data_IF_282898371708
#
_entry.id   IF_282898371708
#
_cell.length_a   1.000
_cell.length_b   1.000
_cell.length_c   1.000
_cell.angle_alpha   90.00
_cell.angle_beta   90.00
_cell.angle_gamma   90.00
#
_symmetry.space_group_name_H-M   'P 1'
#
loop_
_entity.id
_entity.type
_entity.pdbx_description
1 polymer ?
#
# COMPACT_ATOMS: atom_id res chain seq x y z
N UNK A 1 -35.18 19.95 15.48
CA UNK A 1 -33.56 20.27 15.68
C UNK A 1 -33.20 20.20 14.71
N UNK A 2 -32.54 21.41 14.37
CA UNK A 2 -31.82 22.24 13.50
C UNK A 2 -29.97 21.31 13.77
N UNK A 3 -29.96 20.00 12.93
CA UNK A 3 -28.75 19.39 12.41
C UNK A 3 -27.89 20.52 12.41
N UNK A 4 -26.71 21.02 13.16
CA UNK A 4 -25.87 21.79 12.37
C UNK A 4 -25.16 20.85 11.56
N UNK A 5 -25.29 21.30 10.23
CA UNK A 5 -24.58 21.01 9.29
C UNK A 5 -23.17 21.86 9.27
N UNK A 6 -21.83 21.16 9.15
CA UNK A 6 -21.33 22.55 8.66
C UNK A 6 -20.69 22.46 7.43
N UNK A 7 -21.84 23.11 6.43
CA UNK A 7 -21.44 23.38 4.66
C UNK A 7 -20.46 23.71 4.60
N UNK A 8 -19.07 23.94 5.62
CA UNK A 8 -17.85 24.50 4.61
C UNK A 8 -16.96 23.95 5.62
N UNK A 9 -17.17 23.24 6.36
CA UNK A 9 -16.10 22.01 7.32
C UNK A 9 -15.66 22.81 8.27
N UNK A 10 -14.60 22.99 9.09
CA UNK A 10 -14.71 23.37 10.61
C UNK A 10 -13.70 24.79 10.55
N UNK A 11 -13.68 25.54 10.02
CA UNK A 11 -12.94 26.85 9.58
C UNK A 11 -12.18 27.14 11.25
N UNK A 12 -12.19 26.60 12.54
CA UNK A 12 -11.87 26.55 13.65
C UNK A 12 -11.13 25.16 14.02
N UNK A 13 -10.97 24.24 12.76
CA UNK A 13 -10.10 22.65 12.90
C UNK A 13 -10.83 21.95 14.15
N UNK A 14 -10.58 20.97 14.08
CA UNK A 14 -11.46 19.94 14.71
C UNK A 14 -10.07 18.99 15.70
N UNK A 15 -10.85 19.22 16.86
CA UNK A 15 -9.37 18.48 17.97
C UNK A 15 -10.15 17.00 18.29
N UNK A 16 -9.71 15.82 18.06
CA UNK A 16 -10.61 14.63 18.15
C UNK A 16 -9.28 14.31 19.47
N UNK A 17 -9.67 13.91 20.56
CA UNK A 17 -8.89 12.96 21.24
C UNK A 17 -7.30 14.25 22.29
N UNK A 18 -7.75 15.50 21.52
CA UNK A 18 -6.67 16.02 21.93
C UNK A 18 -5.07 16.46 20.80
N UNK A 19 -6.06 15.69 20.01
CA UNK A 19 -5.15 16.13 18.48
C UNK A 19 -5.91 16.82 17.68
N UNK A 20 -5.08 17.93 17.30
CA UNK A 20 -5.26 19.32 16.59
C UNK A 20 -5.36 17.97 15.30
N UNK A 21 -6.62 18.22 14.31
CA UNK A 21 -6.32 17.78 12.76
C UNK A 21 -6.42 19.31 12.29
N UNK A 22 -5.49 19.88 11.65
CA UNK A 22 -5.42 20.99 11.37
C UNK A 22 -6.14 22.02 10.94
N UNK A 23 -5.41 23.09 11.63
CA UNK A 23 -7.06 24.11 11.73
C UNK A 23 -6.89 24.84 10.73
N UNK A 24 -6.27 24.79 8.98
CA UNK A 24 -6.19 24.95 7.71
C UNK A 24 -6.67 24.41 6.73
N UNK A 25 -7.08 23.38 7.20
CA UNK A 25 -7.18 22.27 5.92
C UNK A 25 -8.12 23.05 4.89
N UNK A 26 -8.09 23.29 3.74
CA UNK A 26 -8.81 24.00 2.90
C UNK A 26 -9.93 23.46 2.21
N UNK A 27 -10.13 22.07 2.28
CA UNK A 27 -10.61 20.77 1.56
C UNK A 27 -12.03 21.32 2.34
N UNK A 28 -12.98 20.30 1.62
CA UNK A 28 -14.37 20.17 2.24
C UNK A 28 -14.36 18.52 2.31
N UNK A 29 -15.12 18.56 3.61
CA UNK A 29 -15.56 16.75 3.97
C UNK A 29 -16.98 16.26 3.30
N UNK A 30 -17.12 15.22 2.78
CA UNK A 30 -17.74 14.79 1.53
C UNK A 30 -17.80 13.29 2.58
N UNK A 31 -19.07 12.71 2.00
CA UNK A 31 -19.92 11.49 2.55
C UNK A 31 -19.98 10.38 1.43
N UNK A 32 -19.07 9.16 2.02
CA UNK A 32 -19.50 8.32 0.72
C UNK A 32 -20.62 6.63 2.00
N UNK A 33 -21.81 6.21 1.28
CA UNK A 33 -22.33 5.56 1.92
C UNK A 33 -23.15 4.64 0.96
N UNK A 34 -24.02 3.39 1.34
CA UNK A 34 -25.00 2.81 0.13
C UNK A 34 -26.01 2.81 0.85
N UNK A 35 -26.95 1.61 0.26
CA UNK A 35 -28.17 0.96 1.50
C UNK A 35 -27.68 0.24 2.43
N UNK A 36 -26.62 -0.36 2.78
CA UNK A 36 -26.54 -1.00 4.13
C UNK A 36 -25.81 -0.29 5.14
N UNK A 37 -25.66 1.17 5.04
CA UNK A 37 -25.21 1.92 5.31
C UNK A 37 -25.66 3.17 5.82
N UNK A 38 -27.09 3.26 5.52
CA UNK A 38 -28.14 3.95 5.74
C UNK A 38 -28.63 4.58 7.18
N UNK A 39 -28.55 5.45 7.46
CA UNK A 39 -28.62 6.22 8.26
C UNK A 39 -30.22 6.65 8.86
N UNK A 40 -31.09 6.40 9.60
CA UNK A 40 -32.61 7.25 9.91
C UNK A 40 -32.88 8.26 9.29
N UNK A 41 -33.87 8.77 8.78
CA UNK A 41 -33.76 10.32 8.04
C UNK A 41 -33.02 10.57 6.82
N UNK A 42 -32.13 9.63 6.48
CA UNK A 42 -31.53 9.61 5.35
C UNK A 42 -31.47 10.16 4.08
N UNK A 43 -31.13 10.92 3.31
CA UNK A 43 -31.27 11.21 1.82
C UNK A 43 -31.23 9.45 0.92
N UNK A 44 -31.64 8.84 0.33
CA UNK A 44 -31.03 7.63 0.06
C UNK A 44 -29.42 7.93 -0.52
N UNK A 45 -28.41 6.99 -0.30
CA UNK A 45 -27.08 7.41 -1.17
C UNK A 45 -27.29 7.36 -2.79
N UNK A 46 -26.79 8.32 -3.46
CA UNK A 46 -26.41 8.63 -4.94
C UNK A 46 -25.53 9.33 -5.12
N UNK A 47 -25.43 9.11 -6.45
CA UNK A 47 -23.81 9.88 -6.99
C UNK A 47 -24.47 11.82 -7.21
N UNK A 48 -25.61 11.53 -7.39
CA UNK A 48 -26.07 12.90 -7.69
C UNK A 48 -26.32 13.78 -6.20
N UNK A 49 -26.02 13.07 -5.23
CA UNK A 49 -25.64 13.89 -4.27
C UNK A 49 -25.26 15.00 -3.82
N UNK A 50 -25.41 15.98 -2.59
CA UNK A 50 -23.97 16.80 -2.66
C UNK A 50 -23.23 16.32 -1.79
N UNK A 51 -23.06 14.65 -1.31
CA UNK A 51 -22.15 14.33 -0.86
C UNK A 51 -22.60 14.69 1.37
N UNK A 52 -23.31 15.23 1.41
CA UNK A 52 -23.38 15.79 2.83
C UNK A 52 -23.59 14.71 3.58
N UNK A 53 -23.53 14.68 5.04
CA UNK A 53 -23.67 13.16 6.06
C UNK A 53 -25.48 12.65 5.96
N UNK A 54 -26.11 13.61 5.47
CA UNK A 54 -27.39 12.95 5.36
C UNK A 54 -27.85 12.96 4.33
N UNK A 55 -26.95 13.29 3.22
CA UNK A 55 -27.17 12.94 1.46
C UNK A 55 -25.53 12.41 0.71
N UNK A 56 -25.45 11.62 1.25
CA UNK A 56 -23.95 10.89 0.63
C UNK A 56 -24.15 10.61 -0.68
N UNK A 57 -22.88 10.33 -1.20
CA UNK A 57 -22.67 9.97 -2.60
C UNK A 57 -22.68 8.24 -2.20
N UNK A 58 -23.10 7.80 -3.06
CA UNK A 58 -23.72 5.65 -3.42
C UNK A 58 -22.08 5.02 -3.53
N UNK A 59 -21.21 5.21 -4.39
CA UNK A 59 -19.49 5.22 -4.81
C UNK A 59 -18.62 6.10 -4.13
N UNK A 60 -17.49 5.36 -4.82
CA UNK A 60 -16.77 6.48 -4.32
C UNK A 60 -15.79 6.71 -5.87
N UNK A 61 -16.24 6.09 -6.91
CA UNK A 61 -16.18 6.77 -8.11
C UNK A 61 -16.87 7.98 -8.27
N UNK A 62 -18.38 7.86 -7.86
CA UNK A 62 -19.18 8.97 -7.90
C UNK A 62 -18.85 10.23 -7.34
N UNK A 63 -18.36 9.78 -5.84
CA UNK A 63 -17.65 11.05 -5.18
C UNK A 63 -16.39 11.93 -6.42
N UNK A 64 -16.11 10.80 -6.67
CA UNK A 64 -14.17 11.50 -6.73
C UNK A 64 -15.10 12.64 -8.44
N UNK A 65 -16.01 11.97 -9.16
CA UNK A 65 -16.02 12.09 -10.06
C UNK A 65 -16.97 13.76 -10.31
N UNK A 66 -17.74 14.13 -8.59
CA UNK A 66 -18.23 15.31 -8.11
C UNK A 66 -17.99 16.33 -8.57
N UNK A 67 -18.22 17.49 -9.06
CA UNK A 67 -17.72 18.63 -9.42
C UNK A 67 -17.90 19.32 -7.79
N UNK A 68 -18.24 19.19 -6.97
CA UNK A 68 -18.34 19.25 -5.77
C UNK A 68 -16.74 19.03 -4.69
N UNK A 69 -16.36 17.81 -5.10
CA UNK A 69 -15.25 17.35 -4.90
C UNK A 69 -14.23 18.23 -5.95
N UNK A 70 -12.88 18.70 -5.41
CA UNK A 70 -11.94 19.36 -6.42
C UNK A 70 -10.80 19.07 -5.98
N UNK A 71 -9.91 18.91 -6.86
CA UNK A 71 -8.52 18.67 -7.30
C UNK A 71 -7.73 19.94 -6.18
N UNK A 72 -6.81 19.46 -5.82
CA UNK A 72 -5.58 20.08 -4.77
C UNK A 72 -6.44 21.07 -4.26
N UNK A 73 -7.51 21.23 -3.72
CA UNK A 73 -7.74 21.87 -2.64
C UNK A 73 -8.38 20.92 -1.12
N UNK A 74 -7.53 19.71 -1.44
CA UNK A 74 -7.38 19.20 0.34
C UNK A 74 -9.03 18.21 0.28
N UNK A 75 -9.69 17.98 -0.60
CA UNK A 75 -11.14 17.57 -0.03
C UNK A 75 -10.80 15.83 0.87
N UNK A 76 -11.97 15.62 1.72
CA UNK A 76 -11.50 14.48 2.64
C UNK A 76 -12.94 13.62 2.58
N UNK A 77 -12.66 12.90 1.92
CA UNK A 77 -14.15 11.66 1.76
C UNK A 77 -14.44 10.74 2.78
N UNK A 78 -14.86 10.64 3.88
CA UNK A 78 -15.12 9.83 4.66
C UNK A 78 -15.94 8.44 3.88
N UNK A 79 -15.91 7.36 4.25
CA UNK A 79 -16.50 6.47 3.84
C UNK A 79 -17.18 5.73 5.19
N UNK A 80 -18.33 5.29 5.39
CA UNK A 80 -18.91 4.95 6.52
C UNK A 80 -18.77 3.59 6.64
N UNK A 81 -18.56 2.79 8.10
CA UNK A 81 -18.72 1.59 8.04
C UNK A 81 -19.60 0.61 7.74
N UNK A 82 -19.10 -0.47 7.29
CA UNK A 82 -19.45 -1.32 6.34
C UNK A 82 -20.09 -1.15 4.96
N UNK A 83 -19.47 0.12 4.64
CA UNK A 83 -19.70 0.09 3.28
C UNK A 83 -18.98 -1.13 2.47
N UNK A 84 -19.46 -1.21 1.49
CA UNK A 84 -18.89 -2.80 0.14
C UNK A 84 -18.73 -1.92 -1.49
N UNK A 85 -17.43 -1.96 -1.91
CA UNK A 85 -17.46 -2.08 -2.58
C UNK A 85 -16.92 -3.34 -3.71
N UNK A 86 -17.95 -3.54 -4.83
CA UNK A 86 -17.32 -4.74 -5.59
C UNK A 86 -16.75 -4.26 -7.22
N UNK A 87 -15.73 -4.38 -7.73
CA UNK A 87 -15.83 -4.19 -9.40
C UNK A 87 -15.02 -5.62 -10.06
N UNK A 88 -14.83 -5.51 -11.56
CA UNK A 88 -13.93 -6.36 -12.33
C UNK A 88 -13.24 -5.80 -13.04
N UNK A 89 -13.32 -4.22 -13.22
CA UNK A 89 -12.42 -3.73 -14.46
C UNK A 89 -11.67 -2.43 -13.72
N UNK A 90 -10.46 -1.97 -14.23
CA UNK A 90 -9.46 -1.22 -13.95
C UNK A 90 -10.27 0.58 -14.18
N UNK A 91 -11.17 0.71 -14.85
CA UNK A 91 -12.22 1.77 -14.77
C UNK A 91 -13.23 1.67 -14.00
N UNK A 92 -13.34 0.97 -12.94
CA UNK A 92 -14.35 0.91 -11.88
C UNK A 92 -14.25 1.71 -10.99
N UNK A 93 -13.23 2.10 -10.75
CA UNK A 93 -12.41 3.14 -9.59
C UNK A 93 -11.35 3.68 -9.84
N UNK A 94 -11.28 4.72 -10.02
CA UNK A 94 -9.87 5.61 -10.78
C UNK A 94 -9.33 6.93 -9.71
N UNK A 95 -8.58 6.91 -9.14
CA UNK A 95 -7.80 8.10 -8.28
C UNK A 95 -7.21 8.86 -9.24
N UNK A 96 -7.84 9.65 -9.55
CA UNK A 96 -7.48 10.72 -10.44
C UNK A 96 -7.89 12.04 -10.28
N UNK A 97 -7.96 12.57 -8.91
CA UNK A 97 -8.32 14.12 -8.69
C UNK A 97 -7.30 14.11 -7.52
N UNK A 98 -6.41 15.04 -7.12
CA UNK A 98 -4.67 14.97 -6.89
C UNK A 98 -5.31 15.58 -5.56
N UNK A 99 -4.68 15.70 -4.31
CA UNK A 99 -4.65 16.14 -3.32
C UNK A 99 -5.78 15.76 -2.39
N UNK A 100 -6.65 14.70 -2.83
CA UNK A 100 -7.84 14.03 -2.26
C UNK A 100 -7.21 12.93 -1.09
N UNK A 101 -8.03 12.87 -0.18
CA UNK A 101 -7.82 11.80 0.45
C UNK A 101 -9.16 11.42 0.87
N UNK A 102 -9.32 9.92 0.50
CA UNK A 102 -10.64 8.96 1.31
C UNK A 102 -10.32 8.10 2.35
N UNK A 103 -10.58 8.27 3.60
CA UNK A 103 -11.04 7.70 4.85
C UNK A 103 -12.07 6.80 5.02
N UNK A 104 -11.75 5.53 5.31
CA UNK A 104 -13.02 4.54 6.00
C UNK A 104 -12.90 5.00 7.47
N UNK A 105 -13.99 4.83 7.51
CA UNK A 105 -14.62 4.59 9.26
C UNK A 105 -15.05 3.30 9.61
N UNK A 106 -15.03 3.45 11.19
CA UNK A 106 -15.13 1.93 11.45
C UNK A 106 -14.01 1.49 11.92
N UNK A 107 -14.04 -0.25 12.35
CA UNK A 107 -12.84 -0.96 12.98
C UNK A 107 -13.30 -2.49 12.72
N UNK A 108 -11.90 -3.00 12.74
CA UNK A 108 -12.10 -4.65 12.66
C UNK A 108 -12.64 -4.71 10.96
N UNK A 109 -13.44 -6.03 10.82
CA UNK A 109 -14.68 -6.00 9.63
C UNK A 109 -15.56 -5.47 9.12
N UNK A 110 -15.56 -4.33 10.16
CA UNK A 110 -16.60 -3.38 9.81
C UNK A 110 -16.39 -1.61 9.43
N UNK A 111 -14.97 -2.10 9.03
CA UNK A 111 -13.92 -1.12 8.18
C UNK A 111 -14.75 -1.00 6.22
N UNK A 112 -14.88 -0.08 5.66
CA UNK A 112 -15.04 -0.22 4.37
C UNK A 112 -14.20 -1.16 3.59
N UNK A 113 -15.14 -2.18 2.37
CA UNK A 113 -14.02 -2.92 1.82
C UNK A 113 -14.82 -2.89 0.66
N UNK A 114 -13.35 -2.81 0.03
CA UNK A 114 -13.44 -3.06 -1.35
C UNK A 114 -13.40 -4.27 -2.10
N UNK A 115 -14.00 -4.63 -3.04
CA UNK A 115 -13.39 -6.17 -3.12
C UNK A 115 -13.10 -6.08 -4.91
N UNK A 116 -11.93 -6.66 -5.35
CA UNK A 116 -11.17 -6.52 -7.12
C UNK A 116 -12.07 -7.82 -7.22
N UNK A 117 -12.92 -8.04 -8.19
CA UNK A 117 -13.18 -9.50 -8.69
C UNK A 117 -13.53 -9.78 -10.41
N UNK A 118 -13.54 -10.78 -10.88
CA UNK A 118 -14.39 -10.99 -12.23
C UNK A 118 -13.16 -10.54 -13.31
N UNK A 119 -11.85 -10.40 -12.89
CA UNK A 119 -11.10 -10.27 -14.39
C UNK A 119 -9.24 -10.01 -13.44
N UNK A 120 -8.67 -10.29 -13.95
CA UNK A 120 -6.83 -10.47 -13.91
C UNK A 120 -6.40 -8.42 -13.74
N UNK A 121 -7.56 -7.58 -14.66
CA UNK A 121 -7.53 -6.85 -14.90
C UNK A 121 -8.08 -5.54 -13.72
N UNK A 122 -8.88 -5.97 -12.77
CA UNK A 122 -9.49 -4.91 -11.65
C UNK A 122 -8.25 -4.80 -10.60
N UNK A 123 -8.11 -3.25 -11.19
CA UNK A 123 -7.15 -2.73 -10.79
C UNK A 123 -7.66 -1.38 -10.17
N UNK A 124 -6.76 -0.55 -8.91
CA UNK A 124 -6.88 1.23 -8.94
C UNK A 124 -6.30 1.41 -9.66
N UNK A 125 -6.30 1.98 -10.91
CA UNK A 125 -5.17 3.39 -11.17
C UNK A 125 -4.98 4.28 -10.42
N UNK A 126 -3.73 4.82 -9.88
CA UNK A 126 -3.76 6.22 -9.34
C UNK A 126 -2.84 7.06 -10.65
N UNK A 127 -3.72 7.87 -11.17
CA UNK A 127 -3.14 8.73 -12.13
C UNK A 127 -2.83 9.94 -11.41
N UNK A 128 -2.27 10.32 -9.98
CA UNK A 128 -2.46 11.79 -9.72
C UNK A 128 -1.70 12.00 -8.37
N UNK A 129 -0.99 12.75 -8.61
CA UNK A 129 -0.11 13.38 -7.19
C UNK A 129 -0.89 13.29 -6.08
N UNK A 130 -0.48 13.34 -4.57
CA UNK A 130 -0.62 13.91 -3.68
C UNK A 130 -2.08 13.44 -3.14
N UNK A 131 -2.90 11.68 -3.39
CA UNK A 131 -3.52 11.28 -2.71
C UNK A 131 -3.51 9.79 -2.22
N UNK A 132 -4.56 10.32 -0.80
CA UNK A 132 -4.28 9.56 0.38
C UNK A 132 -5.94 8.31 0.32
N UNK A 133 -5.52 7.20 0.62
CA UNK A 133 -6.05 6.01 0.94
C UNK A 133 -5.85 5.34 2.39
N UNK A 134 -6.77 5.20 3.69
CA UNK A 134 -7.02 5.10 4.81
C UNK A 134 -7.92 4.25 5.39
N UNK A 135 -7.45 3.01 6.15
CA UNK A 135 -8.66 2.46 7.13
C UNK A 135 -9.30 1.35 6.65
N UNK A 136 -9.07 0.74 5.15
CA UNK A 136 -9.81 0.21 4.63
C UNK A 136 -9.25 -1.40 4.20
N UNK A 137 -10.41 -2.22 4.12
CA UNK A 137 -9.95 -3.59 3.45
C UNK A 137 -9.83 -3.62 2.31
N UNK A 138 -8.82 -4.12 1.43
CA UNK A 138 -8.90 -4.27 -0.13
C UNK A 138 -8.53 -5.94 0.03
N UNK A 139 -9.74 -6.63 -0.60
CA UNK A 139 -9.72 -7.93 -1.25
C UNK A 139 -9.34 -8.14 -2.67
N UNK A 140 -8.90 -9.18 -2.85
CA UNK A 140 -8.13 -9.83 -3.93
C UNK A 140 -9.24 -11.39 -4.30
N UNK A 141 -10.15 -11.21 -4.90
CA UNK A 141 -10.58 -12.15 -5.56
C UNK A 141 -10.99 -12.62 -6.86
N UNK A 142 -10.26 -12.92 -7.32
CA UNK A 142 -10.16 -13.20 -8.63
C UNK A 142 -8.62 -13.70 -9.02
N UNK A 143 -8.64 -14.52 -9.98
CA UNK A 143 -7.10 -15.08 -10.06
C UNK A 143 -5.83 -14.70 -10.68
N UNK A 144 -5.24 -14.29 -10.28
CA UNK A 144 -4.14 -13.39 -10.60
C UNK A 144 -4.31 -12.23 -11.07
N UNK A 145 -4.97 -11.33 -9.97
CA UNK A 145 -5.19 -9.96 -10.05
C UNK A 145 -3.85 -9.15 -10.35
N UNK A 146 -3.64 -8.33 -11.12
CA UNK A 146 -2.21 -7.79 -11.85
C UNK A 146 -1.59 -7.21 -10.27
N UNK A 147 -2.51 -5.96 -10.05
CA UNK A 147 -2.60 -4.98 -8.64
C UNK A 147 -3.48 -4.82 -7.92
N UNK A 148 -3.17 -4.67 -6.75
CA UNK A 148 -4.20 -3.50 -5.81
C UNK A 148 -4.70 -1.79 -6.24
N UNK A 149 -3.41 -1.74 -6.36
CA UNK A 149 -2.91 -0.18 -7.06
C UNK A 149 -1.70 -0.01 -8.12
N UNK A 150 -2.15 0.33 -9.57
CA UNK A 150 -1.09 0.48 -10.32
C UNK A 150 -1.19 1.88 -10.46
N UNK A 151 0.21 2.39 -10.40
CA UNK A 151 1.42 3.88 -10.19
C UNK A 151 1.60 4.76 -11.50
N UNK A 152 0.52 5.67 -12.09
CA UNK A 152 1.24 6.02 -13.47
C UNK A 152 0.47 7.58 -12.96
N UNK A 153 2.07 8.68 -13.02
CA UNK A 153 1.52 9.62 -12.48
C UNK A 153 1.15 9.92 -11.15
N UNK A 154 1.79 9.51 -10.10
CA UNK A 154 1.17 9.12 -8.83
C UNK A 154 1.97 9.46 -7.72
N UNK A 155 2.75 10.60 -8.00
CA UNK A 155 3.66 10.83 -6.63
C UNK A 155 2.99 11.17 -5.19
N UNK A 156 3.92 11.15 -4.48
CA UNK A 156 3.16 11.19 -3.32
C UNK A 156 2.22 10.85 -2.46
N UNK A 157 1.52 9.74 -3.07
CA UNK A 157 0.14 8.23 -2.93
C UNK A 157 0.92 7.72 -1.53
N UNK A 158 -0.57 7.57 -0.94
CA UNK A 158 -0.48 7.40 0.35
C UNK A 158 -1.26 6.39 0.76
N UNK A 159 -0.93 5.01 1.35
CA UNK A 159 -1.94 3.98 2.20
C UNK A 159 -1.09 3.60 3.08
N UNK A 160 -2.42 3.96 4.21
CA UNK A 160 -2.20 3.75 5.32
C UNK A 160 -2.83 2.86 6.57
N UNK A 161 -2.81 1.90 7.34
CA UNK A 161 -4.23 1.01 8.39
C UNK A 161 -5.07 0.51 7.21
N UNK A 162 -4.42 0.18 6.31
CA UNK A 162 -5.04 -0.76 5.71
C UNK A 162 -5.06 -2.37 5.43
N UNK A 163 -5.90 -3.13 5.38
CA UNK A 163 -5.54 -4.35 5.71
C UNK A 163 -5.88 -4.99 3.93
N UNK A 164 -5.20 -5.68 3.33
CA UNK A 164 -4.93 -6.38 2.12
C UNK A 164 -5.45 -7.76 2.19
N UNK A 165 -6.13 -8.69 1.51
CA UNK A 165 -6.57 -9.99 1.99
C UNK A 165 -6.53 -10.83 0.29
N UNK A 166 -6.25 -11.98 0.28
CA UNK A 166 -6.39 -13.00 -0.82
C UNK A 166 -7.68 -13.34 -0.35
N UNK A 167 -8.50 -14.32 -1.46
CA UNK A 167 -9.62 -14.77 -0.49
C UNK A 167 -9.38 -16.48 -0.56
N UNK A 168 -8.61 -17.19 -1.78
CA UNK A 168 -7.97 -18.38 -1.72
C UNK A 168 -6.55 -18.81 -2.73
N UNK A 169 -6.27 -20.04 -2.43
CA UNK A 169 -5.08 -20.48 -3.12
C UNK A 169 -4.62 -20.24 -4.32
N UNK A 170 -5.88 -19.80 -5.13
CA UNK A 170 -5.79 -18.98 -7.19
C UNK A 170 -6.32 -17.89 -6.90
N UNK A 171 -6.89 -17.37 -5.51
CA UNK A 171 -7.59 -15.72 -5.87
C UNK A 171 -6.83 -15.01 -4.69
N UNK A 172 -6.21 -14.20 -5.43
CA UNK A 172 -5.47 -12.86 -5.01
C UNK A 172 -4.66 -11.46 -5.73
N UNK A 173 -3.62 -11.03 -5.49
CA UNK A 173 -3.02 -9.70 -5.87
C UNK A 173 -1.76 -10.57 -6.38
N UNK A 174 -0.85 -10.34 -7.71
CA UNK A 174 0.19 -10.47 -8.09
C UNK A 174 1.41 -9.64 -7.51
N UNK A 175 0.64 -8.34 -7.17
CA UNK A 175 1.36 -7.47 -6.57
C UNK A 175 0.32 -6.42 -5.92
N UNK A 176 0.92 -5.46 -4.38
CA UNK A 176 -0.29 -4.85 -4.17
C UNK A 176 0.35 -2.99 -4.55
N UNK A 177 1.64 -2.84 -5.36
CA UNK A 177 1.80 -2.04 -5.54
C UNK A 177 2.83 -2.08 -6.75
N UNK A 178 2.29 -1.62 -8.46
CA UNK A 178 3.05 -1.80 -8.91
C UNK A 178 2.76 -0.60 -10.29
N UNK A 179 4.54 -0.19 -10.32
CA UNK A 179 4.65 1.23 -11.21
C UNK A 179 4.70 1.00 -12.58
N UNK A 180 4.60 2.18 -13.03
CA UNK A 180 4.87 1.96 -14.44
C UNK A 180 6.30 2.20 -14.68
N UNK A 181 6.64 1.94 -15.99
CA UNK A 181 8.04 1.94 -16.54
C UNK A 181 8.35 3.31 -17.09
N UNK A 182 8.05 3.93 -16.57
CA UNK A 182 8.46 6.00 -16.26
C UNK A 182 9.25 6.14 -14.79
N UNK A 183 10.84 5.90 -15.36
CA UNK A 183 11.45 6.77 -13.93
C UNK A 183 10.26 8.21 -13.40
N UNK A 184 10.60 8.46 -11.77
CA UNK A 184 10.27 9.35 -11.57
C UNK A 184 8.27 9.40 -11.36
N UNK A 185 7.87 8.76 -11.64
CA UNK A 185 6.51 8.45 -12.31
C UNK A 185 5.44 8.38 -11.26
N UNK A 186 6.18 7.91 -9.90
CA UNK A 186 5.63 7.43 -8.71
C UNK A 186 6.46 7.60 -7.78
N UNK A 187 7.13 8.80 -7.01
CA UNK A 187 7.81 8.96 -6.26
C UNK A 187 7.39 9.58 -4.82
N UNK A 188 7.83 9.18 -3.92
CA UNK A 188 7.04 9.98 -2.95
C UNK A 188 6.41 8.58 -1.89
N UNK A 189 5.95 7.29 -2.84
CA UNK A 189 5.04 7.10 -1.79
C UNK A 189 5.32 6.72 -0.52
N UNK A 190 3.96 6.53 0.45
CA UNK A 190 4.08 6.66 1.57
C UNK A 190 2.79 5.20 2.15
N UNK A 191 3.99 4.16 2.39
CA UNK A 191 2.94 2.97 2.54
C UNK A 191 3.23 2.43 4.33
N UNK A 192 2.29 2.72 4.87
CA UNK A 192 2.24 2.72 6.43
C UNK A 192 1.36 1.79 7.22
N UNK A 193 1.91 0.94 8.28
CA UNK A 193 1.32 0.36 9.08
C UNK A 193 -0.10 -0.81 8.27
N UNK A 194 0.32 -1.14 7.24
CA UNK A 194 -0.92 -1.71 6.44
C UNK A 194 -0.45 -3.60 6.80
N UNK A 195 -1.70 -4.48 6.55
CA UNK A 195 -1.39 -5.85 6.83
C UNK A 195 -1.79 -6.05 5.45
N UNK A 196 -1.41 -7.00 5.45
CA UNK A 196 -1.00 -7.83 3.57
C UNK A 196 -1.10 -9.39 4.29
N UNK A 197 -2.20 -10.50 4.27
CA UNK A 197 -2.27 -11.67 3.74
C UNK A 197 -2.57 -12.51 2.79
N UNK A 198 -1.84 -12.60 1.66
CA UNK A 198 -1.57 -13.44 0.41
C UNK A 198 -1.72 -14.78 1.15
N UNK A 199 -2.44 -15.34 0.55
CA UNK A 199 -2.90 -17.17 0.57
C UNK A 199 -2.51 -17.25 -0.89
N UNK A 200 -2.44 -16.61 -1.79
CA UNK A 200 -2.24 -17.73 -3.37
C UNK A 200 -1.09 -18.18 -3.24
N UNK A 201 -0.87 -18.86 -3.80
CA UNK A 201 0.34 -20.33 -4.43
C UNK A 201 0.57 -20.05 -5.71
N UNK A 202 0.14 -19.06 -6.19
CA UNK A 202 0.98 -19.04 -7.77
C UNK A 202 2.33 -18.59 -7.83
N UNK A 203 2.95 -18.33 -8.73
CA UNK A 203 4.49 -18.26 -9.42
C UNK A 203 4.36 -16.54 -9.69
N UNK A 204 5.35 -15.71 -8.52
CA UNK A 204 5.61 -15.02 -9.13
C UNK A 204 4.94 -13.42 -8.48
N UNK A 205 4.08 -13.78 -6.99
CA UNK A 205 3.74 -12.55 -6.31
C UNK A 205 4.48 -11.95 -5.35
N UNK A 206 4.83 -10.74 -5.83
CA UNK A 206 5.49 -10.00 -5.16
C UNK A 206 4.94 -8.74 -4.75
N UNK A 207 4.54 -7.91 -3.52
CA UNK A 207 4.40 -7.13 -2.79
C UNK A 207 4.16 -5.58 -3.32
N UNK A 208 5.63 -5.56 -3.68
CA UNK A 208 5.93 -3.96 -4.52
C UNK A 208 7.20 -4.51 -5.73
N UNK A 209 6.07 -4.02 -7.31
CA UNK A 209 6.56 -4.46 -8.31
C UNK A 209 7.23 -2.83 -8.51
N UNK A 210 8.62 -2.91 -8.95
CA UNK A 210 9.06 -1.08 -9.03
C UNK A 210 10.13 -1.88 -10.62
N UNK A 211 8.77 -0.79 -12.02
CA UNK A 211 9.36 -1.12 -13.29
C UNK A 211 10.69 -0.13 -13.35
N UNK A 212 10.27 0.87 -12.68
CA UNK A 212 11.47 1.87 -13.33
C UNK A 212 12.04 2.25 -11.94
N UNK A 213 13.01 3.44 -12.07
CA UNK A 213 13.61 4.29 -10.85
C UNK A 213 12.73 5.11 -10.14
N UNK A 214 12.35 4.98 -9.15
CA UNK A 214 11.81 6.02 -8.06
C UNK A 214 12.53 6.51 -7.34
N UNK A 215 11.75 7.30 -6.34
CA UNK A 215 12.59 8.21 -5.07
C UNK A 215 11.55 8.17 -4.16
N UNK A 216 12.01 8.71 -3.03
CA UNK A 216 11.34 8.87 -1.32
C UNK A 216 10.61 7.95 -0.96
N UNK A 217 10.42 6.51 -1.59
CA UNK A 217 9.32 5.66 -1.33
C UNK A 217 9.61 5.50 0.83
N UNK A 218 8.54 5.29 1.02
CA UNK A 218 8.79 5.13 2.59
C UNK A 218 8.02 4.34 3.12
N UNK A 219 8.21 2.74 3.27
CA UNK A 219 7.79 1.36 3.87
C UNK A 219 8.10 1.23 4.70
N UNK A 220 7.16 1.31 5.84
CA UNK A 220 7.52 1.17 7.20
C UNK A 220 5.83 0.60 8.04
N UNK A 221 6.34 -0.12 8.78
CA UNK A 221 5.67 -1.12 10.35
C UNK A 221 4.81 -1.39 9.65
N UNK A 222 4.44 -2.31 8.04
CA UNK A 222 3.85 -2.71 7.74
C UNK A 222 4.18 -4.67 8.09
N UNK A 223 2.99 -5.65 8.13
CA UNK A 223 3.06 -7.14 7.81
C UNK A 223 2.53 -7.81 7.06
N UNK A 224 3.80 -8.14 6.17
CA UNK A 224 2.88 -8.79 5.21
C UNK A 224 3.48 -10.15 5.27
N UNK A 225 2.26 -11.11 5.20
CA UNK A 225 2.74 -12.21 4.70
C UNK A 225 2.17 -12.89 3.26
N UNK A 226 3.04 -13.41 2.52
CA UNK A 226 2.96 -13.99 1.07
C UNK A 226 3.01 -15.68 1.60
N UNK A 227 2.14 -16.57 0.29
CA UNK A 227 2.63 -18.02 0.10
C UNK A 227 2.95 -18.03 -0.98
N UNK A 228 2.86 -17.47 -1.83
CA UNK A 228 3.28 -17.85 -2.92
C UNK A 228 4.62 -18.90 -3.61
N UNK A 229 5.47 -18.80 -4.31
CA UNK A 229 5.77 -19.85 -5.02
C UNK A 229 6.63 -19.21 -6.29
N UNK A 230 7.19 -17.91 -5.55
CA UNK A 230 8.43 -17.22 -6.32
C UNK A 230 9.33 -17.91 -6.94
N UNK A 231 9.61 -17.39 -8.03
CA UNK A 231 10.76 -17.95 -9.27
C UNK A 231 11.71 -17.13 -8.69
N UNK A 232 12.07 -16.19 -7.68
CA UNK A 232 13.30 -15.44 -7.30
C UNK A 232 12.82 -14.25 -6.81
N UNK A 233 11.59 -14.12 -6.03
CA UNK A 233 11.14 -12.68 -5.50
C UNK A 233 11.37 -12.53 -4.04
N UNK A 234 11.01 -10.97 -3.79
CA UNK A 234 11.04 -10.98 -2.32
C UNK A 234 9.94 -9.88 -1.94
N UNK A 235 9.75 -9.04 -0.82
CA UNK A 235 8.62 -8.14 -0.91
C UNK A 235 8.89 -6.79 -1.62
N UNK A 236 9.81 -6.47 -2.29
CA UNK A 236 10.19 -5.76 -3.34
C UNK A 236 11.07 -6.42 -4.36
N UNK A 237 10.45 -6.16 -5.65
CA UNK A 237 11.16 -6.43 -7.04
C UNK A 237 11.44 -5.18 -8.15
N UNK A 238 12.08 -5.29 -8.53
CA UNK A 238 12.98 -4.13 -9.54
C UNK A 238 13.17 -4.79 -10.75
N UNK A 239 12.65 -3.87 -11.75
CA UNK A 239 13.04 -4.52 -13.02
C UNK A 239 14.69 -4.20 -13.26
N UNK A 240 14.96 -4.43 -14.67
CA UNK A 240 16.94 -4.53 -14.25
C UNK A 240 17.66 -3.56 -14.16
N UNK A 241 17.29 -2.18 -14.50
CA UNK A 241 17.08 -0.87 -14.54
C UNK A 241 17.13 -0.42 -13.35
N UNK A 242 15.86 -0.47 -12.56
CA UNK A 242 14.94 0.30 -11.85
C UNK A 242 15.81 0.26 -10.60
N UNK A 243 15.46 1.31 -9.66
CA UNK A 243 15.74 1.33 -8.18
C UNK A 243 15.05 2.23 -7.63
N UNK A 244 15.12 2.03 -6.33
CA UNK A 244 15.05 2.74 -5.12
C UNK A 244 16.00 4.00 -4.51
N UNK A 245 15.71 5.10 -4.74
CA UNK A 245 16.27 6.57 -4.84
C UNK A 245 16.20 6.74 -3.30
N UNK A 246 16.81 7.42 -2.04
CA UNK A 246 16.02 7.62 -1.21
C UNK A 246 15.54 7.38 0.05
N UNK A 247 15.31 5.90 -0.75
CA UNK A 247 14.03 5.00 0.38
C UNK A 247 13.94 4.81 1.85
N UNK A 248 13.08 4.81 2.50
CA UNK A 248 13.00 4.01 3.72
C UNK A 248 12.17 3.16 3.61
N UNK A 249 12.64 2.36 4.34
CA UNK A 249 11.92 0.78 4.29
C UNK A 249 12.73 0.00 5.92
N UNK A 250 11.61 0.28 6.54
CA UNK A 250 11.99 0.10 8.49
C UNK A 250 10.95 -0.38 9.08
N UNK A 251 10.95 -1.10 9.76
CA UNK A 251 9.48 -1.83 10.98
C UNK A 251 9.15 -3.12 10.10
N UNK A 252 9.23 -3.24 8.97
CA UNK A 252 8.30 -3.87 8.72
C UNK A 252 8.52 -5.42 8.98
N UNK A 253 7.75 -6.29 9.11
CA UNK A 253 7.65 -7.88 8.94
C UNK A 253 6.87 -8.76 8.34
N UNK A 254 8.12 -9.07 7.27
CA UNK A 254 7.79 -9.74 6.10
C UNK A 254 8.12 -11.44 6.26
N UNK A 255 6.81 -12.44 6.24
CA UNK A 255 6.58 -13.32 6.36
C UNK A 255 6.18 -14.41 5.13
N UNK A 256 7.20 -15.52 4.37
CA UNK A 256 7.17 -16.06 3.16
C UNK A 256 6.95 -17.60 4.24
N UNK A 257 5.87 -17.89 3.13
CA UNK A 257 5.48 -19.21 3.64
C UNK A 257 5.94 -20.45 2.52
N UNK A 258 6.45 -19.74 0.96
CA UNK A 258 6.62 -20.72 -0.12
C UNK A 258 8.23 -21.23 0.04
N UNK A 259 8.18 -22.30 -0.30
CA UNK A 259 9.40 -23.37 -0.11
C UNK A 259 10.72 -23.27 -0.99
N UNK A 260 10.58 -22.38 -1.60
CA UNK A 260 11.51 -22.71 -3.05
C UNK A 260 12.31 -21.14 -3.12
N UNK A 261 11.75 -20.52 -2.63
CA UNK A 261 12.47 -19.07 -2.29
C UNK A 261 14.29 -18.71 -2.07
N UNK A 262 14.70 -18.14 -2.92
CA UNK A 262 15.86 -17.70 -3.11
C UNK A 262 16.07 -16.66 -2.31
N UNK A 263 14.97 -15.55 -1.98
CA UNK A 263 15.08 -14.04 -1.44
C UNK A 263 14.66 -13.87 -0.66
N UNK A 264 14.89 -12.43 0.05
CA UNK A 264 14.81 -11.75 1.28
C UNK A 264 13.79 -10.26 0.81
N UNK A 265 14.38 -9.43 1.73
CA UNK A 265 12.83 -8.05 1.82
C UNK A 265 13.64 -7.00 0.56
N UNK A 266 14.45 -6.96 -0.13
CA UNK A 266 14.64 -6.63 -1.28
C UNK A 266 15.15 -7.33 -2.61
N UNK A 267 14.44 -7.59 -3.66
CA UNK A 267 15.50 -7.74 -4.32
C UNK A 267 15.59 -6.88 -6.20
N UNK A 268 16.45 -6.68 -6.46
CA UNK A 268 16.94 -6.01 -7.89
C UNK A 268 17.54 -7.36 -8.82
N UNK A 269 17.13 -7.69 -9.73
CA UNK A 269 17.95 -8.13 -10.85
C UNK A 269 18.85 -8.07 -11.34
N UNK A 270 19.37 -6.70 -11.45
CA UNK A 270 20.25 -5.94 -11.73
C UNK A 270 20.12 -4.34 -11.19
N UNK A 271 20.18 -4.33 -10.38
CA UNK A 271 19.66 -3.23 -9.35
C UNK A 271 20.53 -2.33 -9.97
N UNK A 272 20.02 -0.85 -10.47
CA UNK A 272 21.72 0.60 -10.66
C UNK A 272 21.68 0.35 -9.43
N UNK A 273 23.04 0.83 -9.75
CA UNK A 273 24.54 1.40 -8.87
C UNK A 273 23.56 2.86 -8.16
N UNK A 274 22.64 3.27 -8.38
CA UNK A 274 22.20 4.77 -7.89
C UNK A 274 20.93 4.15 -6.88
N UNK A 275 20.44 3.01 -6.49
CA UNK A 275 19.78 3.01 -5.03
C UNK A 275 20.29 3.80 -3.88
N UNK A 276 19.49 3.80 -3.21
CA UNK A 276 20.37 5.02 -2.21
C UNK A 276 19.12 4.97 -0.98
N UNK A 277 19.60 5.02 0.28
CA UNK A 277 18.28 5.02 0.90
C UNK A 277 18.79 3.91 2.82
N UNK A 278 17.63 3.74 3.27
CA UNK A 278 18.12 3.23 4.74
C UNK A 278 16.84 1.71 4.89
N UNK A 279 17.40 0.57 4.93
CA UNK A 279 16.67 -0.79 5.36
C UNK A 279 17.51 -1.13 6.86
N UNK A 280 16.14 -0.90 7.52
CA UNK A 280 16.30 -0.84 8.67
C UNK A 280 15.04 -1.52 9.82
N UNK A 281 15.44 -2.37 10.89
CA UNK A 281 14.66 -2.61 11.96
C UNK A 281 13.84 -3.52 11.22
N UNK A 282 13.34 -4.16 10.65
CA UNK A 282 12.75 -5.23 9.53
C UNK A 282 13.14 -6.84 9.94
N UNK A 283 12.13 -7.44 10.16
CA UNK A 283 12.18 -8.64 10.73
C UNK A 283 11.38 -9.68 9.23
N UNK A 284 12.63 -9.96 8.85
CA UNK A 284 12.07 -11.61 8.11
C UNK A 284 12.21 -12.70 8.07
N UNK A 285 11.10 -13.32 7.89
CA UNK A 285 10.51 -14.37 8.48
C UNK A 285 10.67 -15.74 6.90
N UNK A 286 11.48 -16.43 6.84
CA UNK A 286 11.53 -17.48 5.56
C UNK A 286 11.17 -18.73 5.86
N UNK A 287 10.50 -19.68 4.78
CA UNK A 287 11.40 -21.13 5.20
C UNK A 287 12.44 -21.63 3.74
N UNK A 288 12.64 -20.83 3.34
CA UNK A 288 13.88 -20.98 1.91
C UNK A 288 14.59 -22.04 2.70
N UNK A 289 15.20 -23.10 2.10
CA UNK A 289 16.48 -24.30 1.98
C UNK A 289 17.39 -23.18 1.50
N UNK A 290 17.01 -22.35 0.60
CA UNK A 290 18.63 -21.92 -0.22
C UNK A 290 19.29 -20.94 0.34
N UNK A 291 20.60 -20.81 0.03
CA UNK A 291 21.18 -20.01 0.59
C UNK A 291 21.34 -18.53 0.19
N UNK A 292 20.66 -17.87 0.47
CA UNK A 292 20.03 -16.82 -0.37
C UNK A 292 20.11 -15.71 0.57
N UNK A 293 20.47 -14.01 0.25
CA UNK A 293 20.51 -13.02 1.60
C UNK A 293 19.36 -12.64 1.81
N UNK A 294 18.92 -12.17 2.77
CA UNK A 294 18.00 -11.87 3.16
C UNK A 294 17.47 -10.22 2.51
N UNK A 295 18.52 -9.54 2.05
CA UNK A 295 18.60 -8.53 1.38
C UNK A 295 19.82 -8.51 0.29
N UNK A 296 19.15 -8.63 -0.87
CA UNK A 296 19.87 -8.86 -2.59
C UNK A 296 19.51 -7.50 -2.93
N UNK A 297 20.67 -6.71 -3.07
CA UNK A 297 21.03 -5.92 -3.78
C UNK A 297 22.39 -6.09 -4.88
N UNK A 298 21.90 -6.29 -6.31
CA UNK A 298 22.53 -7.40 -7.04
C UNK A 298 23.43 -6.71 -7.15
N UNK A 299 24.10 -5.18 -7.30
CA UNK A 299 25.05 -4.38 -7.64
C UNK A 299 25.87 -3.47 -6.10
N UNK A 300 27.44 -3.69 -6.82
CA UNK A 300 28.23 -3.29 -6.02
C UNK A 300 28.23 -1.89 -6.49
N UNK A 301 27.87 -1.20 -5.17
CA UNK A 301 28.06 0.04 -4.83
C UNK A 301 26.49 1.27 -4.87
N UNK A 302 25.72 0.35 -4.49
CA UNK A 302 24.28 0.56 -3.72
C UNK A 302 24.51 1.58 -2.66
N UNK A 303 24.32 3.07 -2.87
CA UNK A 303 24.04 3.73 -1.35
C UNK A 303 23.07 3.46 -0.25
N UNK A 304 22.63 1.95 -0.18
CA UNK A 304 21.60 1.59 0.57
C UNK A 304 22.24 1.09 1.69
N UNK A 305 22.17 1.79 3.50
CA UNK A 305 22.35 1.81 4.49
C UNK A 305 21.50 0.37 4.98
N UNK A 306 22.14 -0.29 5.18
CA UNK A 306 21.03 -1.75 6.21
C UNK A 306 22.13 -1.31 7.41
N UNK A 307 20.31 -1.43 8.83
CA UNK A 307 20.96 -1.82 9.94
C UNK A 307 19.87 -2.41 10.57
N UNK A 308 20.24 -3.28 11.51
CA UNK A 308 19.33 -4.08 12.64
C UNK A 308 17.72 -4.67 12.21
N UNK A 309 18.37 -5.34 10.84
CA UNK A 309 17.31 -6.42 10.21
C UNK A 309 17.41 -7.87 11.12
N UNK A 310 16.59 -8.25 10.81
CA UNK A 310 16.70 -9.80 11.41
C UNK A 310 16.09 -10.81 10.73
N UNK A 311 16.74 -11.79 10.06
CA UNK A 311 16.20 -12.68 9.33
C UNK A 311 16.56 -14.12 9.71
N UNK A 312 15.28 -14.50 9.97
CA UNK A 312 14.67 -16.24 10.80
C UNK A 312 14.53 -16.76 9.88
N UNK A 313 15.41 -18.02 9.36
CA UNK A 313 14.89 -19.01 9.07
C UNK A 313 14.09 -19.47 9.58
N UNK A 314 12.69 -20.39 8.86
CA UNK A 314 11.32 -20.87 9.75
C UNK A 314 12.28 -22.71 9.80
N UNK A 315 12.62 -23.24 8.79
CA UNK A 315 12.84 -24.76 8.68
C UNK A 315 14.38 -24.43 9.79
N UNK A 316 14.34 -26.01 10.31
CA UNK A 316 15.09 -26.96 10.66
C UNK A 316 16.07 -27.74 8.78
N UNK A 317 17.27 -27.48 8.84
CA UNK A 317 18.51 -27.42 8.05
C UNK A 317 18.63 -26.61 6.92
N UNK A 318 18.35 -25.50 6.89
CA UNK A 318 18.87 -24.12 6.29
C UNK A 318 20.65 -24.08 6.71
N UNK A 319 21.31 -24.38 5.91
CA UNK A 319 22.81 -24.11 6.14
C UNK A 319 23.14 -23.42 7.19
N UNK A 320 23.82 -23.28 7.94
CA UNK A 320 24.25 -22.72 9.55
C UNK A 320 25.22 -21.23 8.49
N UNK A 321 24.98 -21.05 7.49
CA UNK A 321 25.48 -20.00 6.77
C UNK A 321 24.70 -18.72 6.69
N UNK A 322 23.07 -19.20 6.96
CA UNK A 322 21.88 -18.47 6.87
C UNK A 322 21.18 -18.06 8.31
N UNK A 323 22.04 -18.79 9.22
CA UNK A 323 21.45 -18.20 10.20
C UNK A 323 21.99 -17.19 10.95
N UNK A 324 22.06 -15.67 10.17
CA UNK A 324 22.55 -14.77 10.94
C UNK A 324 21.65 -13.46 11.01
N UNK A 325 21.53 -13.57 11.84
CA UNK A 325 21.00 -11.70 12.08
C UNK A 325 21.63 -10.95 11.67
N UNK A 326 21.44 -10.19 10.68
CA UNK A 326 22.37 -9.44 10.10
C UNK A 326 22.17 -8.36 11.16
N UNK A 327 23.55 -8.47 12.17
CA UNK A 327 24.09 -7.67 12.47
C UNK A 327 25.15 -7.31 12.59
N UNK A 328 25.01 -7.17 11.04
CA UNK A 328 26.48 -6.81 10.27
C UNK A 328 26.65 -5.00 10.06
N UNK A 329 25.74 -4.47 10.80
CA UNK A 329 26.57 -2.60 10.69
C UNK A 329 27.59 -2.69 11.65
N UNK A 330 28.07 -3.57 12.63
CA UNK A 330 29.39 -3.38 13.65
C UNK A 330 30.75 -3.42 12.57
N UNK A 331 30.17 -4.76 11.74
CA UNK A 331 31.26 -5.17 10.87
C UNK A 331 31.93 -4.24 9.58
N UNK A 332 30.52 -3.80 9.04
CA UNK A 332 31.17 -2.87 7.49
C UNK A 332 31.32 -1.72 8.22
N UNK A 333 31.12 -0.73 9.58
CA UNK A 333 31.71 0.39 10.18
C UNK A 333 33.20 0.29 10.84
N UNK A 334 33.51 -1.13 10.61
CA UNK A 334 34.35 -1.41 11.24
C UNK A 334 36.19 -1.83 10.09
N UNK A 335 35.07 -2.04 8.34
CA UNK A 335 35.74 -1.75 7.71
C UNK A 335 36.10 -0.40 7.22
N UNK A 336 35.45 0.30 7.72
CA UNK A 336 35.26 1.46 6.74
C UNK A 336 36.87 2.35 7.51
N UNK A 337 37.16 2.19 8.62
CA UNK A 337 38.17 2.77 9.65
C UNK A 337 39.46 2.03 9.50
N UNK A 338 39.75 1.21 8.66
CA UNK A 338 41.03 0.73 8.52
C UNK A 338 41.92 1.02 7.35
#
# INVERSE_FOLDING_TARGET
MAYSNYPGGFKAGITIRGVPIEMTHPGRVFWVGNSATRLENEKTAADGNDGSFLAPFSTLEGALNNSGVTAARGDVLFVRPGFTLTFGTATALNFDKSGVAIIGLGSGSNRPTITMDTATTATIPVTVNNFAIRNFIIVGNFDNIASAFTLTTADDFSVEDCEFRDTGAALGFVNLIDTSAVANDSDGLYFARNRYVGLDTDAGDVPFNVDATQARWVIKDNYIYTNAIPTALGMIDSAADAGLTTATITGNIYRHAGTDVTYGLVQGTVGPSTSTGIIADNMFLTRSTAASAAISIAVAGSGIYRTRNVVLPTQAGAAAANRGSEIDVIRQAVIIQA
#
